data_IF_632542889458
#
_entry.id   IF_632542889458
#
_cell.length_a   1.000
_cell.length_b   1.000
_cell.length_c   1.000
_cell.angle_alpha   90.00
_cell.angle_beta   90.00
_cell.angle_gamma   90.00
#
_symmetry.space_group_name_H-M   'P 1'
#
loop_
_entity.id
_entity.type
_entity.pdbx_description
1 polymer ?
#
# COMPACT_ATOMS: atom_id res chain seq x y z
N UNK A 1 43.26 21.71 11.87
CA UNK A 1 43.24 20.37 11.44
C UNK A 1 42.06 20.23 12.58
N UNK A 2 41.02 19.43 12.43
CA UNK A 2 39.74 19.71 13.06
C UNK A 2 39.89 17.99 13.86
N UNK A 3 39.91 18.23 15.54
CA UNK A 3 40.22 16.98 15.91
C UNK A 3 38.91 16.78 16.35
N UNK A 4 38.15 15.81 16.13
CA UNK A 4 36.91 15.42 17.06
C UNK A 4 36.92 14.79 17.85
N UNK A 5 36.29 15.24 19.32
CA UNK A 5 36.55 14.28 20.21
C UNK A 5 36.06 13.02 20.31
N UNK A 6 36.48 11.62 21.01
CA UNK A 6 35.79 10.28 21.53
C UNK A 6 34.83 10.72 21.37
N UNK A 7 34.44 11.69 22.43
CA UNK A 7 32.76 11.23 23.16
C UNK A 7 31.53 11.64 22.23
N UNK A 8 31.88 12.79 21.29
CA UNK A 8 31.42 13.49 20.01
C UNK A 8 30.82 12.06 18.97
N UNK A 9 31.95 11.61 18.63
CA UNK A 9 31.60 10.33 18.09
C UNK A 9 31.05 9.14 18.42
N UNK A 10 31.20 8.72 19.80
CA UNK A 10 30.27 7.91 20.21
C UNK A 10 29.16 8.29 20.33
N UNK A 11 28.64 9.77 20.81
CA UNK A 11 27.17 9.77 20.97
C UNK A 11 26.45 9.52 19.57
N UNK A 12 27.28 10.32 18.64
CA UNK A 12 26.97 9.93 16.99
C UNK A 12 26.61 8.50 16.91
N UNK A 13 27.60 7.82 17.02
CA UNK A 13 27.54 6.65 16.51
C UNK A 13 26.21 5.66 17.42
N UNK A 14 25.90 6.19 18.52
CA UNK A 14 24.29 5.40 19.28
C UNK A 14 23.41 5.95 19.01
N UNK A 15 23.12 7.22 18.03
CA UNK A 15 22.24 8.09 17.90
C UNK A 15 21.85 7.25 16.28
N UNK A 16 23.31 7.05 15.84
CA UNK A 16 22.87 6.70 14.47
C UNK A 16 22.23 5.22 14.31
N UNK A 17 23.29 4.23 14.90
CA UNK A 17 22.91 3.00 15.64
C UNK A 17 21.43 2.34 16.01
N UNK A 18 21.07 3.69 17.29
CA UNK A 18 19.31 3.58 17.76
C UNK A 18 18.42 3.94 16.52
N UNK A 19 18.32 4.44 15.41
CA UNK A 19 17.70 4.60 14.19
C UNK A 19 17.77 3.39 13.13
N UNK A 20 19.20 3.49 12.83
CA UNK A 20 19.65 2.38 11.57
C UNK A 20 19.06 1.16 12.02
N UNK A 21 19.83 0.72 13.26
CA UNK A 21 19.59 -0.59 13.64
C UNK A 21 18.37 -1.59 13.29
N UNK A 22 17.18 -0.84 14.05
CA UNK A 22 15.85 -1.35 13.89
C UNK A 22 15.30 -1.41 12.70
N UNK A 23 15.98 -0.51 11.65
CA UNK A 23 15.51 -0.79 10.09
C UNK A 23 16.25 -1.94 9.34
N UNK A 24 17.54 -2.02 10.26
CA UNK A 24 18.41 -3.22 9.21
C UNK A 24 17.63 -4.17 9.86
N UNK A 25 17.45 -4.59 11.09
CA UNK A 25 16.63 -5.95 11.28
C UNK A 25 15.46 -5.97 11.31
N UNK A 26 14.08 -5.38 10.63
CA UNK A 26 13.26 -4.70 9.62
C UNK A 26 13.47 -5.64 8.32
N UNK A 27 14.17 -4.91 7.96
CA UNK A 27 14.63 -5.57 6.14
C UNK A 27 15.15 -6.51 6.36
N UNK A 28 16.15 -7.57 7.58
CA UNK A 28 16.60 -8.38 7.75
C UNK A 28 15.68 -9.74 7.45
N UNK A 29 14.53 -9.42 8.58
CA UNK A 29 13.52 -10.47 9.17
C UNK A 29 12.74 -10.40 8.33
N UNK A 30 12.50 -9.49 7.67
CA UNK A 30 11.23 -9.76 6.54
C UNK A 30 11.61 -10.42 5.22
N UNK A 31 13.04 -9.42 4.63
CA UNK A 31 13.31 -10.30 3.47
C UNK A 31 13.60 -11.85 3.52
N UNK A 32 14.38 -12.07 4.46
CA UNK A 32 14.28 -13.61 4.86
C UNK A 32 12.75 -14.48 4.82
N UNK A 33 11.76 -13.95 5.48
CA UNK A 33 10.53 -14.56 5.58
C UNK A 33 9.74 -14.39 4.26
N UNK A 34 9.97 -13.31 3.71
CA UNK A 34 10.23 -13.27 2.22
C UNK A 34 9.93 -13.84 0.94
N UNK A 35 11.31 -14.37 1.34
CA UNK A 35 12.19 -15.28 0.51
C UNK A 35 11.48 -16.96 0.67
N UNK A 36 11.26 -17.28 1.93
CA UNK A 36 10.59 -18.28 2.54
C UNK A 36 9.23 -18.32 2.29
N UNK A 37 8.61 -17.51 1.05
CA UNK A 37 7.29 -17.16 0.80
C UNK A 37 5.88 -16.53 2.06
N UNK A 38 6.48 -16.13 3.28
CA UNK A 38 5.74 -16.02 4.00
C UNK A 38 5.43 -14.34 4.21
N UNK A 39 4.50 -13.65 3.15
CA UNK A 39 4.21 -12.29 3.06
C UNK A 39 3.62 -11.47 3.90
N UNK A 40 3.19 -12.47 4.76
CA UNK A 40 1.90 -11.55 5.21
C UNK A 40 0.88 -11.41 4.90
N UNK A 41 -0.21 -11.33 5.54
CA UNK A 41 -2.02 -11.41 4.88
C UNK A 41 -2.85 -10.06 5.00
N UNK A 42 -3.91 -10.42 4.54
CA UNK A 42 -4.63 -8.79 4.20
C UNK A 42 -6.01 -9.17 5.45
N UNK A 43 -6.68 -8.28 5.82
CA UNK A 43 -8.03 -8.17 5.92
C UNK A 43 -9.03 -7.80 4.79
N UNK A 44 -9.75 -8.55 4.37
CA UNK A 44 -10.32 -7.98 2.83
C UNK A 44 -11.76 -7.86 3.22
N UNK A 45 -12.52 -6.54 3.15
CA UNK A 45 -14.35 -6.45 2.74
C UNK A 45 -14.46 -5.76 1.28
N UNK A 46 -15.38 -6.82 0.82
CA UNK A 46 -16.17 -6.52 -0.50
C UNK A 46 -17.56 -6.06 -0.63
N UNK A 47 -17.77 -4.30 -1.09
CA UNK A 47 -18.94 -3.98 -1.12
C UNK A 47 -19.01 -3.63 -2.70
N UNK A 48 -20.36 -3.47 -3.05
CA UNK A 48 -21.27 -3.41 -4.26
C UNK A 48 -20.98 -1.87 -3.97
N UNK A 49 -20.27 -1.35 -5.07
CA UNK A 49 -20.33 -0.09 -5.28
C UNK A 49 -21.08 0.29 -6.60
N UNK A 50 -22.61 1.44 -6.49
CA UNK A 50 -23.61 1.33 -7.55
C UNK A 50 -22.98 2.72 -7.97
N UNK A 51 -22.98 2.64 -9.45
CA UNK A 51 -22.46 3.50 -10.78
C UNK A 51 -23.54 4.37 -11.73
N UNK A 52 -23.54 5.32 -11.56
CA UNK A 52 -24.77 5.99 -12.69
C UNK A 52 -24.30 5.45 -13.53
N UNK A 53 -22.87 5.26 -14.40
CA UNK A 53 -22.84 4.66 -15.63
C UNK A 53 -22.06 3.25 -15.64
N UNK A 54 -21.79 2.05 -16.57
CA UNK A 54 -20.91 1.46 -16.71
C UNK A 54 -19.80 1.79 -16.31
N UNK A 55 -19.01 0.69 -15.81
CA UNK A 55 -17.87 1.13 -15.52
C UNK A 55 -16.75 1.45 -16.30
N UNK A 56 -16.28 2.36 -16.64
CA UNK A 56 -15.65 3.08 -17.95
C UNK A 56 -14.01 2.66 -17.78
N UNK A 57 -13.22 2.50 -18.70
CA UNK A 57 -11.61 2.61 -18.85
C UNK A 57 -10.87 4.38 -18.46
N UNK A 58 -11.36 4.50 -17.37
CA UNK A 58 -10.74 5.68 -17.33
C UNK A 58 -10.21 6.18 -16.21
N UNK A 59 -9.06 6.12 -15.67
CA UNK A 59 -8.51 6.10 -14.42
C UNK A 59 -8.50 7.07 -13.12
N UNK A 60 -8.63 8.65 -13.99
CA UNK A 60 -8.99 9.64 -13.32
C UNK A 60 -10.17 9.34 -12.35
N UNK A 61 -11.43 9.13 -13.53
CA UNK A 61 -13.11 8.72 -12.89
C UNK A 61 -13.07 7.69 -12.52
N UNK A 62 -12.05 6.56 -11.66
CA UNK A 62 -12.04 5.32 -11.32
C UNK A 62 -11.74 5.69 -9.48
N UNK A 63 -10.28 6.86 -9.95
CA UNK A 63 -9.80 7.56 -9.29
C UNK A 63 -10.61 8.56 -7.80
N UNK A 64 -11.53 9.28 -8.52
CA UNK A 64 -12.10 9.72 -7.68
C UNK A 64 -13.46 9.07 -7.49
N UNK A 65 -14.18 7.94 -7.85
CA UNK A 65 -15.00 7.60 -7.52
C UNK A 65 -14.72 6.51 -6.27
N UNK A 66 -13.58 5.69 -6.18
CA UNK A 66 -12.75 4.96 -5.17
C UNK A 66 -12.47 5.74 -3.60
N UNK A 67 -12.36 7.00 -4.02
CA UNK A 67 -11.67 8.77 -3.14
C UNK A 67 -13.03 8.69 -2.28
N UNK A 68 -14.20 8.81 -3.40
CA UNK A 68 -15.05 9.23 -2.63
C UNK A 68 -16.15 8.36 -1.48
N UNK A 69 -15.42 6.75 -1.91
CA UNK A 69 -16.04 5.78 -1.27
C UNK A 69 -15.14 5.71 -0.15
N UNK A 70 -14.10 5.84 -0.39
CA UNK A 70 -12.78 5.58 1.07
C UNK A 70 -13.40 6.84 2.24
N UNK A 71 -13.76 8.02 1.55
CA UNK A 71 -13.87 9.03 2.32
C UNK A 71 -15.17 8.85 3.49
N UNK A 72 -16.40 8.59 2.04
CA UNK A 72 -17.52 8.19 3.22
C UNK A 72 -17.48 7.31 4.13
N UNK A 73 -16.47 5.73 4.25
CA UNK A 73 -15.93 4.66 5.35
C UNK A 73 -15.06 5.39 5.83
N UNK A 74 -14.64 7.04 5.98
CA UNK A 74 -13.34 7.22 6.66
C UNK A 74 -12.21 6.28 6.49
N UNK A 75 -11.76 5.73 5.91
CA UNK A 75 -10.48 4.98 5.16
C UNK A 75 -9.38 5.86 4.64
N UNK A 76 -8.61 6.02 5.11
CA UNK A 76 -7.13 6.29 4.51
C UNK A 76 -6.88 5.52 2.44
N UNK A 77 -6.45 6.77 2.06
CA UNK A 77 -6.26 6.45 0.64
C UNK A 77 -4.92 5.46 0.57
N UNK A 78 -4.76 4.72 -0.34
CA UNK A 78 -3.80 4.03 -0.30
C UNK A 78 -2.94 4.81 -0.96
N UNK A 79 -1.51 4.98 -0.43
CA UNK A 79 -0.49 5.39 0.18
C UNK A 79 0.68 5.43 -1.81
N UNK A 80 0.24 4.51 -2.20
CA UNK A 80 0.94 3.97 -3.81
C UNK A 80 0.01 4.82 -5.20
N UNK A 81 0.31 4.12 -6.16
CA UNK A 81 -0.32 4.77 -7.37
C UNK A 81 -1.69 3.77 -7.97
N UNK A 82 -2.47 4.90 -8.53
CA UNK A 82 -3.74 4.19 -9.03
C UNK A 82 -3.46 3.50 -10.17
N UNK A 83 -3.66 2.35 -10.52
CA UNK A 83 -3.27 1.72 -12.19
C UNK A 83 -4.79 1.02 -12.35
N UNK A 84 -4.67 0.89 -13.67
CA UNK A 84 -5.85 0.45 -14.78
C UNK A 84 -5.19 -1.06 -15.12
N UNK A 85 -5.30 -1.73 -14.91
CA UNK A 85 -4.89 -3.47 -15.71
C UNK A 85 -6.14 -4.20 -16.49
N UNK A 86 -5.71 -5.18 -17.21
CA UNK A 86 -6.31 -5.51 -18.19
C UNK A 86 -5.97 -7.67 -17.70
N UNK A 87 -7.28 -7.99 -17.78
CA UNK A 87 -7.42 -9.67 -17.15
C UNK A 87 -8.10 -10.06 -18.58
N UNK A 88 -7.22 -10.70 -19.64
CA UNK A 88 -8.19 -11.01 -21.06
C UNK A 88 -8.78 -10.03 -21.59
N UNK A 89 -10.31 -9.83 -21.65
CA UNK A 89 -11.13 -9.09 -22.15
C UNK A 89 -11.60 -7.85 -20.78
N UNK A 90 -11.32 -8.16 -19.75
CA UNK A 90 -11.84 -7.48 -18.71
C UNK A 90 -10.73 -6.37 -18.23
N UNK A 91 -11.01 -5.31 -17.42
CA UNK A 91 -10.34 -4.93 -17.03
C UNK A 91 -10.78 -4.53 -15.32
N UNK A 92 -9.93 -3.94 -14.46
CA UNK A 92 -9.76 -3.80 -13.28
C UNK A 92 -9.03 -2.58 -12.52
N UNK A 93 -9.41 -1.78 -11.86
CA UNK A 93 -8.73 -0.84 -10.91
C UNK A 93 -7.89 -1.25 -9.74
N UNK A 94 -6.97 -1.18 -9.88
CA UNK A 94 -5.82 -1.39 -8.94
C UNK A 94 -5.10 -0.04 -7.81
N UNK A 95 -5.62 0.22 -7.00
CA UNK A 95 -4.57 1.48 -5.86
C UNK A 95 -4.26 0.61 -4.59
N UNK A 96 -2.90 -0.01 -4.65
CA UNK A 96 -2.21 -0.67 -3.89
C UNK A 96 -1.19 0.55 -3.00
N UNK A 97 -1.25 0.23 -1.71
CA UNK A 97 -0.51 1.20 -0.46
C UNK A 97 -0.22 0.79 0.40
N UNK A 98 0.58 1.08 1.34
CA UNK A 98 1.36 0.28 2.72
C UNK A 98 0.52 -0.09 3.58
N UNK A 99 -0.79 0.62 3.99
CA UNK A 99 -1.33 -0.73 4.90
C UNK A 99 -2.96 -0.23 4.39
N UNK A 100 -3.22 0.26 3.39
CA UNK A 100 -4.64 -0.26 2.34
C UNK A 100 -4.24 -0.51 1.13
N UNK A 101 -4.47 -2.22 0.26
CA UNK A 101 -5.05 -1.85 -1.20
C UNK A 101 -6.67 -1.47 -1.34
N UNK A 102 -6.44 -1.20 -2.74
CA UNK A 102 -7.78 -1.42 -3.39
C UNK A 102 -8.36 -1.95 -4.63
N UNK A 103 -9.06 -2.36 -4.81
CA UNK A 103 -9.00 -3.34 -6.03
C UNK A 103 -10.71 -3.04 -6.64
N UNK A 104 -11.11 -2.50 -7.48
CA UNK A 104 -12.35 -2.38 -8.11
C UNK A 104 -12.43 -3.40 -9.31
N UNK A 105 -13.98 -3.91 -9.57
CA UNK A 105 -14.17 -4.74 -10.65
C UNK A 105 -15.07 -4.55 -11.22
N UNK A 106 -15.77 -4.60 -12.30
CA UNK A 106 -16.68 -4.56 -13.35
C UNK A 106 -17.69 -5.58 -13.09
N UNK A 107 -19.18 -5.25 -12.75
CA UNK A 107 -19.86 -6.54 -12.77
C UNK A 107 -20.47 -6.73 -13.89
N UNK A 108 -20.12 -8.01 -15.36
CA UNK A 108 -21.01 -8.21 -16.47
C UNK A 108 -21.85 -7.74 -16.45
N UNK A 109 -22.34 -6.04 -17.42
CA UNK A 109 -23.37 -5.92 -18.00
C UNK A 109 -24.15 -5.23 -16.83
N UNK A 110 -23.22 -4.41 -15.86
CA UNK A 110 -24.36 -3.63 -14.56
C UNK A 110 -23.59 -2.34 -14.08
N UNK A 111 -24.45 -1.64 -13.99
CA UNK A 111 -24.28 -0.42 -13.38
C UNK A 111 -23.63 -0.99 -11.78
N UNK A 112 -22.67 -1.91 -11.19
CA UNK A 112 -22.60 -2.06 -10.11
C UNK A 112 -21.06 -2.66 -10.40
N UNK A 113 -19.92 -2.21 -9.51
CA UNK A 113 -18.73 -2.60 -8.88
C UNK A 113 -18.66 -3.33 -8.25
N UNK A 114 -17.37 -4.05 -8.11
CA UNK A 114 -16.75 -5.06 -6.85
C UNK A 114 -16.01 -4.05 -6.02
N UNK A 115 -15.79 -3.41 -5.45
CA UNK A 115 -15.00 -2.81 -4.51
C UNK A 115 -14.56 -3.59 -3.35
N UNK A 116 -13.17 -4.13 -3.65
CA UNK A 116 -12.57 -5.13 -2.56
C UNK A 116 -11.58 -3.92 -1.63
N UNK A 117 -11.74 -3.70 -0.74
CA UNK A 117 -10.68 -2.96 0.44
C UNK A 117 -9.73 -4.12 1.17
N UNK A 118 -8.45 -4.13 1.11
CA UNK A 118 -7.75 -4.71 1.69
C UNK A 118 -6.57 -4.09 2.71
N UNK A 119 -6.80 -4.23 4.10
CA UNK A 119 -5.88 -4.20 5.11
C UNK A 119 -4.73 -4.52 5.43
N UNK A 120 -3.67 -3.88 4.80
CA UNK A 120 -2.49 -5.45 5.68
C UNK A 120 -2.54 -5.07 7.10
N UNK A 121 -2.17 -6.76 7.57
CA UNK A 121 -1.57 -6.95 8.77
C UNK A 121 -0.36 -6.44 8.76
N UNK A 122 0.06 -6.00 10.37
CA UNK A 122 1.41 -5.34 10.70
C UNK A 122 2.49 -5.79 9.75
N UNK A 123 2.44 -7.38 9.84
CA UNK A 123 3.53 -8.50 9.54
C UNK A 123 3.31 -7.73 7.44
N UNK A 124 2.20 -7.85 6.97
CA UNK A 124 2.45 -7.09 5.86
C UNK A 124 2.99 -6.04 5.47
N UNK A 125 2.40 -5.23 6.50
CA UNK A 125 2.89 -3.74 6.52
C UNK A 125 4.36 -3.51 6.55
N UNK A 126 5.01 -4.28 7.11
CA UNK A 126 6.90 -4.19 7.15
C UNK A 126 7.20 -4.63 5.79
N UNK A 127 6.62 -5.79 5.62
CA UNK A 127 6.95 -6.11 4.15
C UNK A 127 6.36 -5.22 2.79
N UNK A 128 5.66 -4.42 2.80
CA UNK A 128 5.27 -3.44 1.88
C UNK A 128 6.53 -1.96 2.48
N UNK A 129 6.43 -1.70 4.06
CA UNK A 129 7.83 -0.91 3.99
C UNK A 129 9.23 -1.14 2.95
N UNK A 130 9.29 -3.21 3.43
CA UNK A 130 10.84 -3.03 2.68
C UNK A 130 10.90 -3.51 0.99
N UNK A 131 9.60 -3.20 0.63
CA UNK A 131 8.87 -3.14 -0.78
C UNK A 131 9.26 -1.52 -1.23
N UNK A 132 9.74 -0.88 -0.24
CA UNK A 132 9.41 1.01 -1.11
C UNK A 132 8.10 1.41 -1.09
N UNK A 133 6.92 0.88 -0.52
CA UNK A 133 5.68 0.81 -1.08
C UNK A 133 4.77 2.10 -0.17
N UNK A 134 5.79 2.65 1.04
CA UNK A 134 5.44 3.60 2.14
C UNK A 134 5.29 4.71 1.92
N UNK A 135 5.83 5.30 0.55
CA UNK A 135 5.76 6.80 0.00
C UNK A 135 4.27 7.00 -0.55
N UNK A 136 3.45 7.86 0.23
CA UNK A 136 2.93 8.66 -0.10
C UNK A 136 3.01 9.49 -1.87
N UNK A 137 2.55 9.22 -2.87
CA UNK A 137 2.37 9.51 -3.79
C UNK A 137 1.12 11.16 -3.67
N UNK A 138 2.10 12.30 -3.08
CA UNK A 138 1.61 13.42 -3.27
C UNK A 138 0.99 13.96 -4.48
#
# INVERSE_FOLDING_TARGET
MFSLKRIFLIKAHMIIAAFILPVALMFFITGALYTWGVKGGYSSDTYILQLQQPMQRNKEWLTEKVMNELAQRSIALPSGQAKLKTAGNSFYFEWTGSEVDVLLEPRVHSLEANLTIKRTTLHRFFVQLHKAKGGGSV
#
